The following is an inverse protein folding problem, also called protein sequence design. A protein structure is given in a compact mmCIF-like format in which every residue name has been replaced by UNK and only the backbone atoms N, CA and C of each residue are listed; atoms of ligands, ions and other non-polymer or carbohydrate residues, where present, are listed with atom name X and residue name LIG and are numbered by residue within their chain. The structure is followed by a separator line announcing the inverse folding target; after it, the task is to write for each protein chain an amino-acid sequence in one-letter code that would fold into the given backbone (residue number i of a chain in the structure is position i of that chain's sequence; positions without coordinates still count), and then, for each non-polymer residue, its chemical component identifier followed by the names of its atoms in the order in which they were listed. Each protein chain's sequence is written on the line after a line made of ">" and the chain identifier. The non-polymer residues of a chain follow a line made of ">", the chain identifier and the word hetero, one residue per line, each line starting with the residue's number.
data_IF_366183592232
#
_entry.id   IF_366183592232
#
_cell.length_a   1.000
_cell.length_b   1.000
_cell.length_c   1.000
_cell.angle_alpha   90.00
_cell.angle_beta   90.00
_cell.angle_gamma   90.00
#
_symmetry.space_group_name_H-M   'P 1'
#
loop_
_entity.id
_entity.type
_entity.pdbx_description
1 polymer ?
#
# COMPACT_ATOMS: atom_id res chain seq x y z
N UNK A 1 13.44 -5.97 2.33
CA UNK A 1 14.69 -5.22 3.37
C UNK A 1 15.98 -5.88 2.70
N UNK A 2 16.05 -7.38 2.59
CA UNK A 2 17.45 -7.47 2.08
C UNK A 2 17.62 -7.84 0.57
N UNK A 3 16.74 -7.79 -0.25
CA UNK A 3 16.25 -7.72 -1.72
C UNK A 3 16.49 -5.94 -2.04
N UNK A 4 16.78 -5.14 -0.97
CA UNK A 4 17.19 -3.46 -1.07
C UNK A 4 18.34 -3.08 -0.09
N UNK A 5 19.25 -4.25 -0.14
CA UNK A 5 20.39 -4.16 0.50
C UNK A 5 20.87 -3.87 1.80
N UNK A 6 19.73 -4.09 2.69
CA UNK A 6 19.82 -4.88 3.97
C UNK A 6 20.81 -6.07 4.16
N UNK A 7 21.94 -5.63 5.22
CA UNK A 7 22.42 -6.74 5.75
C UNK A 7 21.94 -7.21 6.79
N UNK A 8 21.68 -8.15 7.38
CA UNK A 8 20.98 -8.88 8.36
C UNK A 8 21.75 -10.19 8.66
N UNK A 9 22.50 -10.29 9.99
CA UNK A 9 22.99 -11.37 10.23
C UNK A 9 22.11 -12.44 10.62
N UNK A 10 22.17 -13.83 10.52
CA UNK A 10 21.12 -14.91 11.09
C UNK A 10 20.76 -14.57 12.66
N UNK A 11 21.53 -14.50 13.30
CA UNK A 11 20.93 -14.31 14.95
C UNK A 11 20.36 -12.72 15.03
N UNK A 12 20.56 -11.84 14.09
CA UNK A 12 19.72 -10.46 14.41
C UNK A 12 18.51 -10.71 13.48
N UNK A 13 18.29 -11.50 12.86
CA UNK A 13 16.99 -11.69 12.16
C UNK A 13 15.92 -12.61 13.16
N UNK A 14 16.87 -13.38 13.87
CA UNK A 14 15.65 -14.16 15.07
C UNK A 14 14.97 -12.34 16.18
N UNK A 15 15.99 -12.02 16.64
CA UNK A 15 15.68 -11.09 17.43
C UNK A 15 15.13 -9.76 17.09
N UNK A 16 14.82 -9.49 15.67
CA UNK A 16 14.26 -8.41 15.04
C UNK A 16 12.77 -9.19 14.66
N UNK A 17 12.86 -10.62 14.42
CA UNK A 17 11.44 -10.89 14.55
C UNK A 17 10.73 -11.16 15.48
N UNK A 18 11.40 -11.13 16.93
CA UNK A 18 10.66 -11.14 17.72
C UNK A 18 9.93 -9.85 18.24
N UNK A 19 11.17 -9.40 18.10
CA UNK A 19 10.61 -7.34 18.28
C UNK A 19 9.59 -7.11 17.26
N UNK A 20 9.63 -7.43 16.00
CA UNK A 20 8.46 -7.26 15.12
C UNK A 20 7.01 -7.64 15.51
N UNK A 21 6.80 -9.12 16.02
CA UNK A 21 5.82 -9.59 16.08
C UNK A 21 5.27 -9.39 17.73
N UNK A 22 5.82 -8.78 18.58
CA UNK A 22 5.68 -8.02 19.88
C UNK A 22 5.02 -6.66 19.64
N UNK A 23 5.83 -6.04 18.86
CA UNK A 23 5.68 -4.54 18.66
C UNK A 23 4.61 -4.08 17.12
N UNK A 24 4.27 -4.61 16.54
CA UNK A 24 3.63 -4.87 14.82
C UNK A 24 3.00 -5.83 14.84
N UNK A 25 2.66 -6.76 15.60
CA UNK A 25 1.57 -7.89 15.28
C UNK A 25 0.33 -7.06 14.47
N UNK A 26 -0.48 -8.20 13.80
CA UNK A 26 -1.95 -7.80 13.23
C UNK A 26 -3.23 -7.42 14.08
N UNK A 27 -2.97 -7.51 15.39
CA UNK A 27 -4.07 -6.99 16.43
C UNK A 27 -4.27 -5.84 16.20
N UNK A 28 -3.00 -4.79 16.15
CA UNK A 28 -3.54 -3.66 16.19
C UNK A 28 -5.11 -2.78 15.56
N UNK A 29 -6.20 -2.75 15.86
CA UNK A 29 -6.98 -2.10 15.09
C UNK A 29 -6.40 -1.20 14.03
N UNK A 30 -7.00 -1.60 12.71
CA UNK A 30 -7.42 -0.94 11.77
C UNK A 30 -7.67 0.61 11.62
N UNK A 31 -7.16 1.47 11.56
CA UNK A 31 -8.44 2.80 11.09
C UNK A 31 -9.43 2.12 10.26
N UNK A 32 -10.46 2.70 10.22
CA UNK A 32 -11.72 2.05 8.95
C UNK A 32 -11.55 3.28 8.27
N UNK A 33 -11.00 2.92 7.08
CA UNK A 33 -10.57 4.18 6.18
C UNK A 33 -11.58 3.57 4.71
N UNK A 34 -12.29 2.57 4.94
CA UNK A 34 -13.63 2.50 3.66
C UNK A 34 -14.35 4.13 3.72
N UNK A 35 -14.50 4.74 4.55
CA UNK A 35 -15.37 6.08 4.54
C UNK A 35 -15.04 7.11 3.95
N UNK A 36 -13.35 7.38 3.49
CA UNK A 36 -12.28 7.95 2.84
C UNK A 36 -11.56 7.82 1.80
N UNK A 37 -12.26 6.91 1.11
CA UNK A 37 -12.68 7.18 -0.54
C UNK A 37 -13.32 7.84 -1.42
N UNK A 38 -12.73 8.83 -2.24
CA UNK A 38 -13.30 9.24 -3.48
C UNK A 38 -14.46 8.37 -3.91
N UNK A 39 -15.33 8.54 -4.66
CA UNK A 39 -16.37 8.51 -5.80
C UNK A 39 -15.41 7.89 -6.93
N UNK A 40 -16.05 6.88 -7.48
CA UNK A 40 -15.33 6.56 -8.70
C UNK A 40 -15.44 5.22 -9.02
N UNK A 41 -14.91 5.24 -10.85
CA UNK A 41 -15.07 3.71 -11.33
C UNK A 41 -14.05 2.59 -11.05
N UNK A 42 -12.97 3.09 -10.06
CA UNK A 42 -12.27 1.94 -9.40
C UNK A 42 -12.31 2.28 -8.05
N UNK A 43 -13.02 3.12 -7.04
CA UNK A 43 -13.28 3.33 -5.59
C UNK A 43 -13.49 1.40 -5.36
N UNK A 44 -13.97 0.44 -5.50
CA UNK A 44 -13.90 -0.64 -5.09
C UNK A 44 -12.76 -1.19 -5.10
N UNK A 45 -11.60 -1.23 -5.88
CA UNK A 45 -10.76 -2.00 -5.83
C UNK A 45 -9.10 -1.14 -5.04
N UNK A 46 -9.95 -0.12 -5.38
CA UNK A 46 -8.96 1.10 -3.82
C UNK A 46 -9.05 1.07 -2.88
N UNK A 47 -10.41 0.33 -2.34
CA UNK A 47 -10.95 0.08 -1.08
C UNK A 47 -10.35 -1.15 -0.79
N UNK A 48 -10.81 -2.37 -1.52
CA UNK A 48 -10.15 -3.47 -1.44
C UNK A 48 -8.95 -3.96 -1.49
N UNK A 49 -7.92 -3.13 -2.57
CA UNK A 49 -6.40 -3.64 -2.63
C UNK A 49 -5.37 -2.74 -2.27
N UNK A 50 -5.94 -1.18 -1.91
CA UNK A 50 -5.04 -0.30 -1.14
C UNK A 50 -5.23 0.38 0.01
N UNK A 51 -6.34 -0.01 0.46
CA UNK A 51 -6.79 0.41 2.14
C UNK A 51 -6.58 -1.34 3.07
N UNK A 52 -6.23 -2.35 2.16
CA UNK A 52 -5.92 -3.58 2.94
C UNK A 52 -5.11 -3.60 4.18
N UNK A 53 -3.92 -2.83 3.64
CA UNK A 53 -2.95 -2.87 5.12
C UNK A 53 -2.57 -1.66 5.49
N UNK A 54 -2.90 -0.23 5.63
CA UNK A 54 -2.94 0.75 5.63
C UNK A 54 -4.05 1.66 5.02
N UNK A 55 -3.91 3.17 5.94
CA UNK A 55 -5.21 3.93 5.68
C UNK A 55 -5.36 4.67 4.40
N UNK A 56 -5.93 5.62 3.86
CA UNK A 56 -5.54 6.69 3.33
C UNK A 56 -4.96 7.32 3.15
N UNK A 57 -4.49 7.93 4.14
CA UNK A 57 -3.31 9.18 4.61
C UNK A 57 -2.28 9.43 3.78
N UNK A 58 -1.38 7.92 3.98
CA UNK A 58 -0.11 7.62 3.00
C UNK A 58 -0.68 8.77 1.40
N UNK A 59 -1.48 7.99 1.08
CA UNK A 59 -2.32 8.19 -0.64
C UNK A 59 -2.23 9.36 -0.82
N UNK A 60 -3.48 10.21 0.30
CA UNK A 60 -3.46 11.34 0.02
C UNK A 60 -2.46 12.08 0.14
N UNK A 61 -1.36 11.88 0.58
CA UNK A 61 0.12 12.76 0.41
C UNK A 61 0.91 12.95 -0.55
N UNK A 62 0.56 11.96 -1.26
CA UNK A 62 1.51 11.69 -2.82
C UNK A 62 0.92 12.68 -3.38
N UNK A 63 1.88 13.47 -4.52
CA UNK A 63 1.39 14.29 -5.55
C UNK A 63 2.16 13.77 -6.41
N UNK A 64 2.01 12.22 -7.84
CA UNK A 64 1.81 12.05 -8.84
C UNK A 64 1.53 12.05 -9.97
N UNK A 65 2.25 11.98 -11.01
CA UNK A 65 1.57 11.76 -12.37
C UNK A 65 1.55 10.67 -12.63
N UNK A 66 0.90 10.27 -13.83
CA UNK A 66 0.57 8.78 -14.31
C UNK A 66 1.70 7.89 -13.63
N UNK A 67 2.72 8.12 -14.15
CA UNK A 67 3.71 7.70 -14.61
C UNK A 67 4.24 7.44 -12.80
N UNK A 68 4.47 8.41 -11.56
CA UNK A 68 4.17 8.36 -10.39
C UNK A 68 3.61 7.16 -9.89
N UNK A 69 2.08 7.40 -9.91
CA UNK A 69 1.19 6.38 -9.79
C UNK A 69 1.38 4.85 -9.95
N UNK A 70 1.81 4.89 -11.36
CA UNK A 70 2.19 3.55 -11.66
C UNK A 70 3.17 2.92 -10.83
N UNK A 71 4.24 3.84 -10.79
CA UNK A 71 5.30 3.10 -10.06
C UNK A 71 4.88 2.88 -8.57
N UNK A 72 4.06 3.69 -7.61
CA UNK A 72 3.61 3.40 -6.90
C UNK A 72 2.62 2.00 -6.92
N UNK A 73 2.05 2.30 -7.31
CA UNK A 73 0.79 0.79 -7.33
C UNK A 73 2.11 -0.30 -7.49
N UNK A 74 3.13 -0.35 -8.65
CA UNK A 74 4.20 -1.41 -8.24
C UNK A 74 4.90 -1.67 -6.97
N UNK A 75 4.94 -0.64 -6.68
CA UNK A 75 5.69 -1.14 -4.98
C UNK A 75 4.10 -1.36 -4.27
N UNK A 76 3.14 -1.31 -4.49
CA UNK A 76 2.45 -2.12 -3.40
C UNK A 76 2.50 -3.25 -3.48
N UNK A 77 2.31 -3.43 -4.99
CA UNK A 77 2.17 -5.20 -5.58
C UNK A 77 3.45 -6.01 -5.13
N UNK A 78 4.73 -5.52 -5.24
CA UNK A 78 5.72 -5.42 -4.58
C UNK A 78 5.56 -5.57 -2.94
N UNK A 79 5.15 -5.13 -2.09
CA UNK A 79 4.75 -5.27 -0.46
C UNK A 79 3.50 -6.57 -0.38
N UNK A 80 3.20 -6.61 -1.73
CA UNK A 80 1.98 -7.61 -1.07
C UNK A 80 0.81 -7.65 -1.76
N UNK A 81 0.13 -6.54 -2.36
CA UNK A 81 -0.93 -5.91 -2.67
C UNK A 81 -1.44 -6.06 -3.49
N UNK A 82 -2.48 -7.42 -3.82
CA UNK A 82 -3.34 -7.71 -4.62
C UNK A 82 -3.73 -6.82 -5.81
N UNK A 83 -3.84 -6.88 -6.62
CA UNK A 83 -4.54 -5.62 -7.82
C UNK A 83 -5.08 -6.80 -9.19
N UNK A 84 -5.87 -7.08 -9.14
CA UNK A 84 -6.46 -7.63 -10.27
C UNK A 84 -5.89 -6.96 -11.60
N UNK A 85 -5.52 -7.70 -12.64
CA UNK A 85 -4.21 -6.81 -13.76
C UNK A 85 -4.95 -6.19 -14.77
N UNK A 86 -6.89 -6.77 -14.90
CA UNK A 86 -7.52 -5.98 -15.78
C UNK A 86 -8.36 -4.65 -15.06
N UNK A 87 -8.02 -4.56 -13.89
CA UNK A 87 -8.22 -3.15 -13.32
C UNK A 87 -6.81 -2.34 -13.08
N UNK A 88 -6.15 -2.47 -13.50
CA UNK A 88 -4.84 -1.84 -12.87
C UNK A 88 -4.94 -0.60 -13.20
N UNK A 89 -4.92 -0.66 -14.84
CA UNK A 89 -5.05 0.72 -15.29
C UNK A 89 -6.53 1.44 -14.85
N UNK A 90 -7.77 0.91 -14.68
CA UNK A 90 -8.87 1.50 -14.05
C UNK A 90 -7.99 2.32 -12.74
N UNK A 91 -7.20 1.71 -11.95
CA UNK A 91 -6.94 2.47 -10.37
C UNK A 91 -6.11 3.09 -10.70
N UNK A 92 -5.00 2.99 -11.75
CA UNK A 92 -4.28 4.11 -11.94
C UNK A 92 -4.92 5.68 -12.31
N UNK A 93 -5.95 5.44 -13.16
CA UNK A 93 -6.32 6.89 -13.57
C UNK A 93 -7.20 7.69 -12.46
N UNK A 94 -7.81 6.22 -11.39
CA UNK A 94 -8.53 6.77 -10.41
C UNK A 94 -7.83 7.38 -9.42
N UNK A 95 -6.26 6.79 -9.49
CA UNK A 95 -5.53 7.60 -8.60
C UNK A 95 -4.92 9.22 -8.74
N UNK A 96 -5.04 9.36 -10.33
CA UNK A 96 -4.07 10.55 -10.93
C UNK A 96 -5.75 11.51 -10.71
N UNK A 97 -7.12 10.86 -10.98
CA UNK A 97 -7.96 11.74 -10.99
C UNK A 97 -8.17 12.37 -9.63
N UNK A 98 -7.96 11.31 -8.39
CA UNK A 98 -8.09 11.84 -6.85
C UNK A 98 -7.37 12.50 -5.91
N UNK A 99 -5.86 12.39 -6.72
CA UNK A 99 -4.99 12.44 -5.50
C UNK A 99 -3.51 13.55 -5.75
N UNK A 100 -4.08 13.71 -7.47
CA UNK A 100 -2.82 14.82 -8.01
C UNK A 100 -3.35 15.63 -7.92
N UNK A 101 -4.25 16.52 -7.05
CA UNK A 101 -4.17 17.98 -6.62
C UNK A 101 -3.40 18.30 -5.20
#
# INVERSE_FOLDING_TARGET
>A
MVGWGADIAGSDREELSRYLVEMFNNTRPRPSSAQAAPEGKAKNVFQTSCLGCHDVTPTARIKADRAGWMRVVERMVNWGAYIPPERKEDLIDYLVTNFTQ
#
